data_IF_493966690059
#
_entry.id   IF_493966690059
#
_cell.length_a   1.000
_cell.length_b   1.000
_cell.length_c   1.000
_cell.angle_alpha   90.00
_cell.angle_beta   90.00
_cell.angle_gamma   90.00
#
_symmetry.space_group_name_H-M   'P 1'
#
loop_
_entity.id
_entity.type
_entity.pdbx_description
1 polymer ?
#
# COMPACT_ATOMS: atom_id res chain seq x y z
N UNK A 1 23.50 -11.28 -12.42
CA UNK A 1 23.08 -9.69 -12.57
C UNK A 1 24.66 -9.02 -11.91
N UNK A 2 24.80 -8.35 -13.66
CA UNK A 2 26.28 -7.70 -13.01
C UNK A 2 25.61 -6.33 -12.80
N UNK A 3 26.10 -5.89 -11.47
CA UNK A 3 26.00 -4.37 -11.04
C UNK A 3 27.27 -3.52 -11.85
N UNK A 4 27.12 -2.43 -12.75
CA UNK A 4 28.00 -1.65 -13.17
C UNK A 4 28.89 -1.19 -12.64
N UNK A 5 30.03 -0.61 -12.77
CA UNK A 5 31.04 0.30 -11.68
C UNK A 5 30.12 1.54 -11.61
N UNK A 6 30.18 2.09 -12.64
CA UNK A 6 29.46 3.37 -12.79
C UNK A 6 28.18 3.59 -11.95
N UNK A 7 27.11 2.94 -11.68
CA UNK A 7 25.88 2.56 -10.72
C UNK A 7 26.89 2.61 -9.31
N UNK A 8 27.81 2.39 -8.54
CA UNK A 8 28.50 2.11 -7.60
C UNK A 8 29.01 3.62 -7.40
N UNK A 9 29.97 4.24 -8.54
CA UNK A 9 30.16 5.74 -7.82
C UNK A 9 29.22 6.40 -8.20
N UNK A 10 28.29 6.55 -8.80
CA UNK A 10 26.84 7.15 -8.88
C UNK A 10 26.12 7.05 -7.41
N UNK A 11 26.35 5.70 -6.51
CA UNK A 11 25.51 5.36 -5.48
C UNK A 11 26.27 5.81 -4.16
N UNK A 12 27.65 5.97 -4.73
CA UNK A 12 28.97 6.20 -3.21
C UNK A 12 28.44 8.28 -3.14
N UNK A 13 28.69 8.35 -4.54
CA UNK A 13 28.77 9.60 -4.84
C UNK A 13 26.82 10.39 -3.91
N UNK A 14 26.14 9.74 -4.63
CA UNK A 14 24.84 9.71 -3.65
C UNK A 14 24.60 10.05 -1.92
N UNK A 15 25.19 8.42 -1.90
CA UNK A 15 25.83 8.65 -0.19
C UNK A 15 26.16 9.37 0.75
N UNK A 16 27.55 9.94 0.01
CA UNK A 16 28.13 11.14 0.75
C UNK A 16 27.67 12.19 0.44
N UNK A 17 26.66 12.36 -0.34
CA UNK A 17 25.85 13.86 -0.13
C UNK A 17 24.89 14.28 1.11
N UNK A 18 24.57 12.78 1.05
CA UNK A 18 23.37 12.93 2.26
C UNK A 18 24.04 12.85 4.03
N UNK A 19 24.93 12.68 4.18
CA UNK A 19 26.53 12.41 4.79
C UNK A 19 26.91 14.26 4.80
N UNK A 20 26.08 15.16 5.66
CA UNK A 20 26.97 16.75 5.69
C UNK A 20 27.84 16.50 6.41
N UNK A 21 29.18 16.23 5.95
CA UNK A 21 30.42 15.79 6.42
C UNK A 21 30.90 17.45 6.46
N UNK A 22 31.31 18.13 7.59
CA UNK A 22 31.72 19.34 7.17
C UNK A 22 33.46 19.52 6.84
N UNK A 23 33.68 20.55 6.06
CA UNK A 23 35.45 20.75 5.82
C UNK A 23 36.01 21.24 7.33
N UNK A 24 37.51 20.33 6.82
CA UNK A 24 38.16 20.67 8.10
C UNK A 24 38.50 22.30 8.43
N UNK A 25 38.54 22.72 9.89
CA UNK A 25 38.90 23.95 9.80
C UNK A 25 40.06 24.30 9.97
N UNK A 26 40.33 25.74 9.51
CA UNK A 26 41.84 25.61 9.58
C UNK A 26 42.54 25.75 10.93
N UNK A 27 42.06 25.66 11.93
CA UNK A 27 42.17 26.03 13.30
C UNK A 27 42.47 24.93 13.87
N UNK A 28 41.91 24.11 13.44
CA UNK A 28 41.57 22.23 13.82
C UNK A 28 42.58 21.16 13.45
N UNK A 29 43.52 20.72 14.27
CA UNK A 29 44.06 19.09 14.18
C UNK A 29 43.42 18.45 13.46
N UNK A 30 43.99 17.54 12.18
CA UNK A 30 43.22 16.37 11.72
C UNK A 30 42.88 15.47 12.35
N UNK A 31 43.25 14.75 13.27
CA UNK A 31 42.75 13.83 14.69
C UNK A 31 41.46 14.55 14.90
N UNK A 32 41.35 15.60 15.20
CA UNK A 32 39.94 16.39 16.08
C UNK A 32 39.07 16.30 14.96
N UNK A 33 39.21 16.51 13.70
CA UNK A 33 38.53 16.70 12.75
C UNK A 33 38.03 15.00 12.74
N UNK A 34 39.13 14.14 12.40
CA UNK A 34 38.28 12.98 12.15
C UNK A 34 37.77 12.27 13.44
N UNK A 35 37.59 12.70 14.61
CA UNK A 35 36.67 12.10 15.89
C UNK A 35 35.45 13.06 15.68
N UNK A 36 35.49 14.49 15.06
CA UNK A 36 34.19 15.01 14.23
C UNK A 36 33.29 14.26 14.05
N UNK A 37 34.19 14.24 12.58
CA UNK A 37 33.50 13.14 11.42
C UNK A 37 33.00 11.49 11.42
N UNK A 38 34.09 11.17 12.35
CA UNK A 38 33.06 9.73 12.70
C UNK A 38 31.99 10.38 13.66
N UNK A 39 32.44 11.06 14.81
CA UNK A 39 30.96 11.22 15.42
C UNK A 39 29.56 11.36 15.07
N UNK A 40 29.69 12.33 13.63
CA UNK A 40 28.41 12.96 12.72
C UNK A 40 28.31 11.52 11.82
N UNK A 41 29.43 10.41 11.42
CA UNK A 41 28.92 9.42 10.29
C UNK A 41 27.79 8.22 11.41
N UNK A 42 28.20 8.38 13.07
CA UNK A 42 27.22 7.61 14.01
C UNK A 42 26.18 8.35 14.39
N UNK A 43 25.88 9.74 14.35
CA UNK A 43 24.40 10.19 14.65
C UNK A 43 23.91 10.37 13.45
N UNK A 44 24.06 10.14 12.00
CA UNK A 44 23.15 10.20 10.49
C UNK A 44 23.10 8.48 10.63
N UNK A 45 23.90 7.67 11.14
CA UNK A 45 23.57 6.11 11.09
C UNK A 45 22.40 5.96 12.12
N UNK A 46 22.52 6.55 13.32
CA UNK A 46 21.65 6.31 14.61
C UNK A 46 20.08 6.66 14.00
N UNK A 47 20.12 8.09 13.46
CA UNK A 47 18.78 8.95 12.61
C UNK A 47 18.33 8.13 11.62
N UNK A 48 18.86 7.57 10.59
CA UNK A 48 18.39 6.77 9.41
C UNK A 48 18.12 5.07 10.04
N UNK A 49 18.25 4.89 11.01
CA UNK A 49 17.94 3.65 11.69
C UNK A 49 16.63 3.66 12.15
N UNK A 50 15.99 4.94 12.68
CA UNK A 50 15.27 5.39 13.33
C UNK A 50 13.64 5.73 13.11
N UNK A 51 13.78 6.49 11.85
CA UNK A 51 12.35 6.06 10.71
C UNK A 51 12.40 4.70 10.34
N UNK A 52 11.43 4.21 11.40
CA UNK A 52 12.12 2.94 11.94
C UNK A 52 11.90 1.80 10.78
N UNK A 53 12.95 0.90 10.54
CA UNK A 53 12.43 -0.29 9.38
C UNK A 53 11.18 -0.95 9.90
N UNK A 54 11.07 -0.55 11.09
CA UNK A 54 9.73 -1.32 12.50
C UNK A 54 8.59 -0.52 11.71
N UNK A 55 8.48 0.85 11.58
CA UNK A 55 7.70 1.58 10.90
C UNK A 55 7.52 1.11 9.62
N UNK A 56 8.34 1.13 8.47
CA UNK A 56 8.25 0.70 7.61
C UNK A 56 7.43 -0.94 7.35
N UNK A 57 8.22 -1.89 8.06
CA UNK A 57 7.58 -2.54 7.98
C UNK A 57 6.07 -2.52 8.53
N UNK A 58 5.96 -1.63 9.39
CA UNK A 58 4.09 -1.62 10.16
C UNK A 58 3.30 -0.97 9.51
N UNK A 59 3.54 -0.12 8.49
CA UNK A 59 3.21 0.30 7.65
C UNK A 59 2.75 -0.57 6.22
N UNK A 60 3.74 -0.90 5.93
CA UNK A 60 3.46 -2.18 4.72
C UNK A 60 2.83 -3.37 5.19
N UNK A 61 2.42 -4.09 6.53
CA UNK A 61 1.88 -5.34 7.11
C UNK A 61 0.52 -4.35 7.22
N UNK A 62 0.55 -2.96 7.23
CA UNK A 62 -1.13 -2.15 7.44
C UNK A 62 -1.82 -1.86 6.04
N UNK A 63 -0.92 -1.97 4.69
CA UNK A 63 -1.12 -1.67 3.48
C UNK A 63 -1.56 -3.10 3.25
N UNK A 64 -0.90 -3.80 3.23
CA UNK A 64 -1.09 -5.38 2.55
C UNK A 64 -2.33 -5.97 3.33
N UNK A 65 -2.71 -5.78 4.38
CA UNK A 65 -4.07 -5.69 4.97
C UNK A 65 -5.18 -5.35 4.33
N UNK A 66 -4.94 -3.92 4.37
CA UNK A 66 -6.10 -3.05 3.41
C UNK A 66 -6.26 -3.53 1.67
N UNK A 67 -5.34 -3.63 1.24
CA UNK A 67 -5.36 -4.82 -0.28
C UNK A 67 -5.82 -6.09 0.25
N UNK A 68 -5.51 -6.76 1.06
CA UNK A 68 -6.46 -8.18 1.48
C UNK A 68 -8.20 -7.83 1.79
N UNK A 69 -8.22 -7.05 2.01
CA UNK A 69 -9.89 -6.61 2.71
C UNK A 69 -10.49 -6.41 1.71
N UNK A 70 -9.76 -4.88 1.07
CA UNK A 70 -10.19 -4.54 -0.65
C UNK A 70 -10.48 -5.38 -1.66
N UNK A 71 -9.37 -6.29 -1.74
CA UNK A 71 -9.60 -7.63 -2.78
C UNK A 71 -10.61 -8.67 -2.59
N UNK A 72 -10.75 -8.78 -1.35
CA UNK A 72 -12.24 -9.62 -0.26
C UNK A 72 -13.62 -9.06 -1.01
N UNK A 73 -13.59 -6.97 -0.67
CA UNK A 73 -14.71 -6.94 -0.84
C UNK A 73 -14.72 -6.74 -2.70
N UNK A 74 -14.16 -6.97 -3.59
CA UNK A 74 -14.02 -6.87 -4.82
C UNK A 74 -14.49 -7.82 -5.39
N UNK A 75 -14.00 -9.02 -4.91
CA UNK A 75 -14.48 -10.71 -5.14
C UNK A 75 -15.66 -11.06 -4.63
N UNK A 76 -16.59 -10.15 -3.54
CA UNK A 76 -17.55 -10.58 -3.55
C UNK A 76 -18.69 -10.10 -4.05
N UNK A 77 -18.17 -8.96 -4.04
CA UNK A 77 -19.20 -7.66 -5.78
C UNK A 77 -19.47 -8.07 -6.88
N UNK A 78 -18.01 -8.97 -7.31
CA UNK A 78 -17.73 -9.26 -9.12
C UNK A 78 -18.69 -10.49 -8.86
N UNK A 79 -18.64 -11.80 -7.97
CA UNK A 79 -19.16 -12.57 -7.45
C UNK A 79 -21.25 -12.03 -7.67
N UNK A 80 -20.98 -11.34 -7.02
CA UNK A 80 -23.23 -10.93 -6.88
C UNK A 80 -23.06 -10.44 -8.46
N UNK A 81 -22.69 -9.26 -8.86
CA UNK A 81 -23.18 -9.10 -9.90
C UNK A 81 -22.71 -10.46 -11.06
N UNK A 82 -22.21 -11.37 -10.93
CA UNK A 82 -22.45 -12.21 -12.07
C UNK A 82 -23.63 -13.34 -11.91
N UNK A 83 -23.99 -13.38 -10.70
CA UNK A 83 -24.84 -14.57 -10.40
C UNK A 83 -26.29 -13.69 -10.88
N UNK A 84 -26.83 -12.31 -10.20
CA UNK A 84 -27.50 -11.34 -10.82
C UNK A 84 -27.47 -11.30 -12.45
N UNK A 85 -26.59 -11.50 -13.02
CA UNK A 85 -26.61 -11.46 -14.44
C UNK A 85 -27.00 -12.15 -14.85
N UNK A 86 -26.45 -13.95 -14.36
CA UNK A 86 -26.79 -15.24 -15.01
C UNK A 86 -28.27 -15.37 -14.75
N UNK A 87 -28.86 -14.96 -13.57
CA UNK A 87 -30.05 -14.87 -12.93
C UNK A 87 -31.06 -13.98 -13.60
N UNK A 88 -31.01 -12.88 -13.66
CA UNK A 88 -31.84 -11.86 -14.68
C UNK A 88 -32.02 -12.63 -16.34
N UNK A 89 -30.13 -12.85 -16.98
CA UNK A 89 -30.54 -13.62 -18.34
C UNK A 89 -31.68 -14.94 -18.11
N UNK A 90 -31.72 -15.51 -17.42
CA UNK A 90 -32.22 -17.18 -17.30
C UNK A 90 -33.88 -16.72 -17.16
N UNK A 91 -34.53 -15.61 -16.39
CA UNK A 91 -35.51 -14.98 -15.91
C UNK A 91 -36.44 -14.80 -17.32
N UNK A 92 -35.68 -14.18 -18.32
CA UNK A 92 -36.21 -13.77 -20.18
C UNK A 92 -36.94 -14.80 -20.00
N UNK A 93 -36.96 -16.07 -20.15
CA UNK A 93 -37.82 -17.40 -20.11
C UNK A 93 -38.98 -17.77 -20.11
N UNK A 94 -39.25 -16.56 -19.10
CA UNK A 94 -40.59 -16.21 -18.20
C UNK A 94 -41.59 -15.01 -18.48
N UNK A 95 -43.02 -14.90 -18.89
CA UNK A 95 -43.58 -14.14 -19.11
C UNK A 95 -43.70 -13.27 -18.50
N UNK A 96 -44.29 -11.72 -18.71
CA UNK A 96 -43.92 -10.45 -17.82
C UNK A 96 -44.17 -10.20 -16.37
N UNK A 97 -45.31 -11.67 -15.80
CA UNK A 97 -46.01 -11.25 -14.84
C UNK A 97 -45.06 -12.34 -13.47
N UNK A 98 -44.86 -13.47 -14.09
CA UNK A 98 -43.31 -14.31 -12.98
C UNK A 98 -42.47 -13.40 -13.12
N UNK A 99 -41.87 -12.64 -14.39
CA UNK A 99 -40.67 -12.31 -15.12
C UNK A 99 -40.42 -11.44 -13.38
N UNK A 100 -41.52 -10.47 -13.28
CA UNK A 100 -41.44 -9.11 -12.42
C UNK A 100 -41.60 -9.48 -11.04
N UNK A 101 -42.21 -10.37 -10.43
CA UNK A 101 -41.77 -11.28 -8.94
C UNK A 101 -40.16 -11.64 -8.68
N UNK A 102 -39.86 -12.37 -9.71
CA UNK A 102 -38.16 -12.73 -10.03
C UNK A 102 -37.42 -11.46 -10.08
N UNK A 103 -37.48 -10.56 -10.69
CA UNK A 103 -36.49 -9.06 -10.97
C UNK A 103 -36.58 -8.91 -9.26
N UNK A 104 -37.74 -8.65 -9.04
CA UNK A 104 -38.09 -8.14 -7.89
C UNK A 104 -37.49 -8.53 -6.27
N UNK A 105 -37.31 -10.02 -6.51
CA UNK A 105 -36.42 -10.69 -5.66
C UNK A 105 -35.43 -10.81 -5.69
N UNK A 106 -34.67 -11.06 -6.64
CA UNK A 106 -32.85 -10.75 -7.30
C UNK A 106 -32.51 -9.03 -6.61
N UNK A 107 -33.48 -7.90 -6.81
CA UNK A 107 -32.81 -6.74 -5.82
C UNK A 107 -32.91 -6.71 -4.69
N UNK A 108 -34.07 -6.85 -3.92
CA UNK A 108 -34.33 -7.66 -2.72
C UNK A 108 -33.14 -8.77 -2.04
N UNK A 109 -32.93 -9.42 -2.78
CA UNK A 109 -31.65 -10.54 -2.37
C UNK A 109 -30.17 -9.23 -2.18
N UNK A 110 -30.11 -8.76 -3.40
CA UNK A 110 -28.72 -8.21 -3.85
C UNK A 110 -28.72 -6.58 -1.96
N UNK A 111 -29.79 -6.41 -1.98
CA UNK A 111 -29.84 -4.85 -1.05
C UNK A 111 -29.78 -5.96 0.28
N UNK A 112 -30.04 -7.06 0.52
CA UNK A 112 -29.31 -7.22 2.19
C UNK A 112 -28.25 -8.69 1.81
N UNK A 113 -27.70 -8.67 0.54
CA UNK A 113 -26.68 -9.19 0.75
C UNK A 113 -25.26 -8.80 1.60
N UNK A 114 -24.42 -9.97 2.61
CA UNK A 114 -23.46 -8.69 3.23
C UNK A 114 -22.46 -8.55 2.60
N UNK A 115 -21.65 -8.87 1.67
CA UNK A 115 -20.70 -8.51 0.82
C UNK A 115 -21.44 -7.05 0.54
N UNK A 116 -22.44 -7.11 0.02
CA UNK A 116 -23.03 -5.38 -0.90
C UNK A 116 -23.30 -4.40 0.35
N UNK A 117 -24.13 -5.15 1.91
CA UNK A 117 -24.21 -4.27 2.67
C UNK A 117 -22.63 -3.59 3.30
N UNK A 118 -22.04 -4.34 3.47
CA UNK A 118 -20.21 -3.79 3.84
C UNK A 118 -19.93 -2.95 3.05
N UNK A 119 -20.13 -2.98 1.89
CA UNK A 119 -19.35 -1.78 0.58
C UNK A 119 -20.41 -0.50 1.18
N UNK A 120 -21.74 -0.83 1.23
CA UNK A 120 -22.72 0.62 1.58
C UNK A 120 -22.51 1.54 2.56
N UNK A 121 -22.31 0.58 3.55
CA UNK A 121 -21.72 1.05 5.14
C UNK A 121 -20.62 2.14 5.24
N UNK A 122 -19.41 2.03 3.89
CA UNK A 122 -18.41 2.99 4.59
C UNK A 122 -18.46 4.28 3.52
N UNK A 123 -19.66 4.50 3.30
CA UNK A 123 -19.81 6.09 2.20
C UNK A 123 -20.75 6.96 3.47
N UNK A 124 -21.00 6.68 5.09
CA UNK A 124 -21.48 7.70 5.77
C UNK A 124 -20.18 8.47 6.31
N UNK A 125 -20.22 9.60 5.94
CA UNK A 125 -19.11 10.65 6.95
C UNK A 125 -18.56 10.70 8.37
#
# INVERSE_FOLDING_TARGET
MCIKFQDVIRLETQYWSLVEIPRQEKAETVPAFVLRACAIMEKTQKSGEDMTTIQIETENTQMTNDLYRLLKKYTGLRNLIRELKSDYVSSKVYPIFPRYTMLKDMIKDIMHDPDYMEVCHEVDP
#
